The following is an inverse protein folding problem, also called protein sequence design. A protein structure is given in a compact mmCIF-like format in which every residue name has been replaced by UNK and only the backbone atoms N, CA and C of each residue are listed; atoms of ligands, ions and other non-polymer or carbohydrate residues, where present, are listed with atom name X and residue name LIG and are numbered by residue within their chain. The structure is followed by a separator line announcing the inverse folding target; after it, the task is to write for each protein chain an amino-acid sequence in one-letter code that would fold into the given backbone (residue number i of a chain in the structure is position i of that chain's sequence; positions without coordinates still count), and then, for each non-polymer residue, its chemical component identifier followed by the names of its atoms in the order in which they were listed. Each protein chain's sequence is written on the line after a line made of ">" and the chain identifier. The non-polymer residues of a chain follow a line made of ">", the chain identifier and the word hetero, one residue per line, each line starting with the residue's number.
data_IF_372937573309
#
_entry.id   IF_372937573309
#
_cell.length_a   1.000
_cell.length_b   1.000
_cell.length_c   1.000
_cell.angle_alpha   90.00
_cell.angle_beta   90.00
_cell.angle_gamma   90.00
#
_symmetry.space_group_name_H-M   'P 1'
#
loop_
_entity.id
_entity.type
_entity.pdbx_description
1 polymer ?
#
# COMPACT_ATOMS: atom_id res chain seq x y z
N UNK A 1 -18.90 -42.97 1.80
CA UNK A 1 -20.57 -42.99 1.50
C UNK A 1 -21.24 -42.42 2.23
N UNK A 2 -21.93 -40.96 2.24
CA UNK A 2 -22.44 -40.28 2.99
C UNK A 2 -23.39 -39.92 2.45
N UNK A 3 -24.50 -39.86 2.89
CA UNK A 3 -26.04 -39.64 2.07
C UNK A 3 -26.29 -38.50 1.99
N UNK A 4 -27.01 -37.65 0.79
CA UNK A 4 -27.35 -36.70 1.17
C UNK A 4 -28.39 -35.90 2.32
N UNK A 5 -28.65 -34.51 2.29
CA UNK A 5 -29.53 -34.34 3.39
C UNK A 5 -31.22 -34.07 2.37
N UNK A 6 -32.29 -33.88 3.25
CA UNK A 6 -33.02 -34.17 2.75
C UNK A 6 -33.42 -32.66 2.02
N UNK A 7 -34.40 -32.71 0.99
CA UNK A 7 -35.14 -31.81 0.35
C UNK A 7 -36.40 -30.44 1.01
N UNK A 8 -35.53 -29.31 1.09
CA UNK A 8 -36.54 -28.73 2.13
C UNK A 8 -38.20 -27.67 1.37
N UNK A 9 -38.60 -27.75 1.94
CA UNK A 9 -39.87 -27.22 1.27
C UNK A 9 -39.61 -25.56 0.85
N UNK A 10 -40.01 -25.56 -0.71
CA UNK A 10 -40.27 -24.34 -1.30
C UNK A 10 -41.59 -23.87 -0.89
N UNK A 11 -41.89 -22.62 -0.76
CA UNK A 11 -43.37 -22.71 -1.12
C UNK A 11 -44.08 -22.69 -2.32
N UNK A 12 -45.55 -22.59 -2.79
CA UNK A 12 -45.66 -23.09 -3.98
C UNK A 12 -46.00 -21.89 -4.75
N UNK A 13 -45.67 -22.05 -6.48
CA UNK A 13 -45.74 -20.97 -7.14
C UNK A 13 -46.93 -20.34 -7.14
N UNK A 14 -47.00 -18.68 -7.25
CA UNK A 14 -48.38 -17.96 -7.35
C UNK A 14 -48.58 -18.55 -8.91
N UNK A 15 -50.31 -18.51 -9.25
CA UNK A 15 -50.68 -19.17 -10.22
C UNK A 15 -50.84 -17.68 -11.32
N UNK A 16 -50.10 -18.45 -12.15
CA UNK A 16 -50.19 -16.86 -13.44
C UNK A 16 -51.47 -16.64 -14.11
N UNK A 17 -52.16 -15.32 -14.00
CA UNK A 17 -52.98 -14.63 -14.35
C UNK A 17 -53.13 -15.56 -15.98
N UNK A 18 -54.57 -15.31 -16.83
CA UNK A 18 -54.76 -15.20 -17.80
C UNK A 18 -54.15 -13.90 -18.97
N UNK A 19 -54.02 -14.37 -20.25
CA UNK A 19 -53.45 -12.73 -21.22
C UNK A 19 -54.52 -11.72 -21.49
N UNK A 20 -54.13 -10.82 -21.60
CA UNK A 20 -55.40 -9.72 -21.61
C UNK A 20 -55.47 -10.32 -23.47
N UNK A 21 -56.88 -10.06 -23.69
CA UNK A 21 -57.77 -9.57 -24.44
C UNK A 21 -57.60 -8.19 -25.29
N UNK A 22 -57.60 -8.48 -26.35
CA UNK A 22 -57.56 -6.83 -26.96
C UNK A 22 -58.52 -6.46 -27.12
N UNK A 23 -59.06 -5.05 -27.21
CA UNK A 23 -60.28 -4.31 -27.22
C UNK A 23 -61.06 -3.96 -28.24
N UNK A 24 -62.49 -3.78 -27.90
CA UNK A 24 -63.15 -3.64 -29.28
C UNK A 24 -63.31 -2.54 -29.64
N UNK A 25 -63.24 -1.87 -30.80
CA UNK A 25 -63.18 -0.97 -31.31
C UNK A 25 -64.75 -0.28 -31.54
N UNK A 26 -64.68 0.78 -31.00
CA UNK A 26 -65.63 1.89 -31.11
C UNK A 26 -67.05 1.96 -30.50
N UNK A 27 -66.70 2.80 -29.58
CA UNK A 27 -68.09 3.74 -29.24
C UNK A 27 -67.40 5.12 -28.63
N UNK A 28 -67.16 6.74 -28.70
CA UNK A 28 -67.72 7.62 -28.08
C UNK A 28 -67.81 8.26 -26.94
N UNK A 29 -67.64 8.79 -26.17
CA UNK A 29 -68.48 9.45 -24.98
C UNK A 29 -68.57 10.87 -25.33
N UNK A 30 -69.65 11.82 -24.53
CA UNK A 30 -70.30 13.05 -25.04
C UNK A 30 -68.93 13.73 -24.42
N UNK A 31 -69.31 14.77 -25.24
CA UNK A 31 -68.30 16.59 -25.24
C UNK A 31 -68.75 17.36 -23.96
N UNK A 32 -67.69 17.03 -22.98
CA UNK A 32 -68.11 18.64 -22.25
C UNK A 32 -68.09 19.74 -22.55
N UNK A 33 -68.19 21.56 -21.76
CA UNK A 33 -68.29 22.07 -22.43
C UNK A 33 -66.86 23.16 -22.52
N UNK A 34 -66.88 23.84 -23.07
CA UNK A 34 -65.93 23.86 -23.30
C UNK A 34 -64.80 25.51 -22.36
N UNK A 35 -63.66 25.14 -22.05
CA UNK A 35 -62.55 26.27 -21.50
C UNK A 35 -62.60 27.37 -21.63
N UNK A 36 -62.73 27.85 -20.61
CA UNK A 36 -62.58 29.73 -20.23
C UNK A 36 -61.48 29.94 -21.16
N UNK A 37 -61.40 31.18 -22.37
CA UNK A 37 -59.98 31.92 -22.73
C UNK A 37 -58.72 32.37 -21.46
N UNK A 38 -57.50 31.62 -20.95
CA UNK A 38 -56.27 32.19 -20.38
C UNK A 38 -55.60 32.90 -21.31
N UNK A 39 -55.49 34.13 -20.83
CA UNK A 39 -54.69 35.39 -21.63
C UNK A 39 -52.98 35.07 -21.64
N UNK A 40 -52.65 35.73 -22.48
CA UNK A 40 -51.34 35.04 -22.69
C UNK A 40 -49.93 35.45 -21.93
N UNK A 41 -49.30 35.42 -21.88
CA UNK A 41 -48.13 35.29 -20.89
C UNK A 41 -47.46 36.17 -21.58
N UNK A 42 -46.33 37.44 -20.53
CA UNK A 42 -45.72 38.29 -21.15
C UNK A 42 -44.35 37.63 -21.54
N UNK A 43 -44.04 38.38 -22.56
CA UNK A 43 -42.68 37.87 -23.19
C UNK A 43 -41.56 38.12 -22.61
N UNK A 44 -40.64 37.15 -22.02
CA UNK A 44 -39.31 37.54 -21.01
C UNK A 44 -38.53 38.05 -22.30
N UNK A 45 -37.19 38.76 -21.77
CA UNK A 45 -36.51 39.32 -22.59
C UNK A 45 -35.50 38.57 -23.58
N UNK A 46 -35.08 38.99 -24.26
CA UNK A 46 -33.89 38.08 -25.31
C UNK A 46 -32.91 37.22 -24.54
N UNK A 47 -32.71 36.27 -25.29
CA UNK A 47 -31.41 35.67 -24.76
C UNK A 47 -29.72 36.62 -25.04
N UNK A 48 -29.32 36.65 -24.30
CA UNK A 48 -27.63 37.09 -24.67
C UNK A 48 -26.90 36.53 -25.73
N UNK A 49 -26.22 37.59 -26.54
CA UNK A 49 -25.41 36.92 -27.38
C UNK A 49 -24.27 35.78 -27.29
N UNK A 50 -24.31 34.79 -27.51
CA UNK A 50 -23.11 34.15 -27.38
C UNK A 50 -22.03 34.27 -28.37
N UNK A 51 -21.17 35.49 -27.50
CA UNK A 51 -19.60 35.85 -27.89
C UNK A 51 -18.99 35.05 -27.56
N UNK A 52 -18.19 34.32 -29.12
CA UNK A 52 -17.22 33.24 -29.00
C UNK A 52 -16.43 33.77 -27.85
N UNK A 53 -16.05 32.23 -27.50
CA UNK A 53 -15.00 32.35 -26.42
C UNK A 53 -13.95 31.54 -27.01
N UNK A 54 -12.85 32.32 -26.83
CA UNK A 54 -11.67 32.10 -27.28
C UNK A 54 -11.15 30.93 -26.52
N UNK A 55 -9.98 30.11 -26.54
CA UNK A 55 -10.12 29.10 -25.70
C UNK A 55 -9.39 29.44 -24.48
N UNK A 56 -9.34 28.69 -23.46
CA UNK A 56 -9.32 29.28 -22.05
C UNK A 56 -7.82 29.49 -21.54
N UNK A 57 -7.52 30.82 -21.01
CA UNK A 57 -6.13 30.99 -20.68
C UNK A 57 -5.47 29.71 -20.06
N UNK A 58 -3.74 29.26 -20.30
CA UNK A 58 -3.57 28.49 -19.49
C UNK A 58 -3.40 28.25 -17.90
N UNK A 59 -3.75 27.10 -17.38
CA UNK A 59 -3.75 27.06 -15.72
C UNK A 59 -2.58 27.80 -15.26
N UNK A 60 -2.83 28.88 -14.52
CA UNK A 60 -1.83 29.34 -14.05
C UNK A 60 -1.11 28.91 -12.96
N UNK A 61 0.71 29.50 -12.73
CA UNK A 61 1.65 28.59 -11.44
C UNK A 61 0.50 27.88 -10.79
N UNK A 62 0.65 26.82 -10.87
CA UNK A 62 -0.04 25.88 -9.64
C UNK A 62 0.88 25.93 -8.15
N UNK A 63 0.53 26.98 -7.29
CA UNK A 63 0.89 27.06 -5.79
C UNK A 63 1.36 25.81 -5.18
N UNK A 64 2.67 25.48 -4.92
CA UNK A 64 2.71 24.30 -4.17
C UNK A 64 1.95 24.18 -2.90
N UNK A 65 1.29 23.30 -1.98
CA UNK A 65 0.89 23.77 -0.79
C UNK A 65 1.25 23.90 0.02
N UNK A 66 1.22 24.57 0.77
CA UNK A 66 1.79 25.03 2.24
C UNK A 66 2.27 24.45 3.01
N UNK A 67 3.41 24.82 3.64
CA UNK A 67 4.64 23.22 4.30
C UNK A 67 4.04 23.12 5.50
N UNK A 68 4.20 21.63 5.77
CA UNK A 68 4.58 21.21 7.01
C UNK A 68 6.44 21.25 6.63
N UNK A 69 6.82 21.32 7.87
CA UNK A 69 8.18 21.39 7.83
C UNK A 69 8.48 20.12 7.97
N UNK A 70 8.99 19.58 6.20
CA UNK A 70 10.17 18.76 5.96
C UNK A 70 11.20 19.22 6.77
N UNK A 71 11.74 19.50 7.40
CA UNK A 71 12.71 19.50 8.64
C UNK A 71 13.28 18.48 7.80
N UNK A 72 14.48 18.34 7.79
CA UNK A 72 15.68 17.16 7.32
C UNK A 72 15.47 16.25 8.87
N UNK A 73 14.88 14.95 7.93
CA UNK A 73 14.72 13.89 9.20
C UNK A 73 15.77 14.15 10.52
N UNK A 74 15.54 14.21 11.57
CA UNK A 74 16.12 13.87 12.69
C UNK A 74 16.48 12.32 12.45
N UNK A 75 17.78 12.90 12.28
CA UNK A 75 18.29 11.19 11.43
C UNK A 75 18.13 10.07 12.80
N UNK A 76 17.34 9.14 12.11
CA UNK A 76 17.23 7.93 13.09
C UNK A 76 15.10 7.48 12.59
N UNK A 77 15.39 6.88 11.17
CA UNK A 77 14.96 5.60 11.60
C UNK A 77 15.21 5.04 12.55
N UNK A 78 14.90 4.56 13.56
CA UNK A 78 15.52 3.86 14.84
C UNK A 78 15.71 2.71 13.96
N UNK A 79 17.11 2.03 13.84
CA UNK A 79 16.73 0.53 13.40
C UNK A 79 16.36 -0.28 14.04
N UNK A 80 15.64 -1.21 13.05
CA UNK A 80 15.58 -2.60 13.88
C UNK A 80 16.64 -3.13 14.55
N UNK A 81 16.50 -3.78 15.65
CA UNK A 81 17.36 -4.27 16.36
C UNK A 81 18.97 -4.49 15.67
N UNK A 82 19.66 -3.18 16.59
CA UNK A 82 20.75 -3.22 15.42
C UNK A 82 21.30 -4.47 14.85
N UNK A 83 21.80 -3.75 13.34
CA UNK A 83 22.50 -4.46 12.67
C UNK A 83 24.13 -4.00 13.26
N UNK A 84 24.54 -5.17 13.44
CA UNK A 84 25.80 -5.65 14.05
C UNK A 84 26.69 -4.31 12.71
N UNK A 85 28.09 -3.94 13.66
CA UNK A 85 28.48 -2.94 13.30
C UNK A 85 29.42 -3.06 12.36
N UNK A 86 29.53 -2.00 10.92
CA UNK A 86 30.52 -2.64 9.64
C UNK A 86 31.61 -2.75 10.07
N UNK A 87 31.88 -4.13 9.76
CA UNK A 87 33.75 -4.82 10.11
C UNK A 87 34.19 -3.79 9.00
N UNK A 88 35.37 -3.18 9.48
CA UNK A 88 36.31 -2.21 8.72
C UNK A 88 36.59 -3.63 8.03
N UNK A 89 36.96 -3.33 6.35
CA UNK A 89 37.38 -4.52 5.67
C UNK A 89 39.47 -4.35 6.04
N UNK A 90 39.34 -5.20 6.80
CA UNK A 90 41.42 -5.23 7.07
C UNK A 90 41.53 -6.16 6.33
N UNK A 91 40.70 -6.49 5.09
CA UNK A 91 41.65 -7.26 4.18
C UNK A 91 42.62 -6.71 2.88
N UNK A 92 42.70 -5.54 3.09
CA UNK A 92 44.52 -5.09 2.31
C UNK A 92 45.57 -5.41 3.89
N UNK A 93 45.47 -5.41 4.94
CA UNK A 93 46.06 -5.45 6.11
C UNK A 93 46.53 -7.30 6.21
N UNK A 94 45.07 -7.71 6.34
CA UNK A 94 44.96 -9.21 6.59
C UNK A 94 46.26 -9.80 4.97
N UNK A 95 46.30 -9.17 3.79
CA UNK A 95 46.79 -9.46 2.75
C UNK A 95 48.29 -9.45 2.46
N UNK A 96 48.47 -8.22 3.69
CA UNK A 96 49.52 -7.91 3.90
C UNK A 96 50.60 -8.94 4.70
N UNK A 97 50.31 -8.99 5.62
CA UNK A 97 50.33 -9.72 6.71
C UNK A 97 50.39 -11.63 6.26
N UNK A 98 49.65 -12.05 5.32
CA UNK A 98 49.42 -13.21 4.64
C UNK A 98 50.68 -13.05 3.46
N UNK A 99 50.38 -12.25 2.57
CA UNK A 99 51.87 -12.21 1.79
C UNK A 99 53.54 -11.89 2.33
N UNK A 100 53.58 -11.59 3.16
CA UNK A 100 54.62 -11.87 3.95
C UNK A 100 55.11 -12.78 4.80
N UNK A 101 53.74 -13.73 5.16
CA UNK A 101 54.28 -15.06 5.68
C UNK A 101 54.49 -16.00 4.38
N UNK A 102 53.59 -16.07 3.38
CA UNK A 102 54.47 -16.81 2.28
C UNK A 102 55.63 -16.39 1.82
N UNK A 103 55.75 -15.00 1.83
CA UNK A 103 57.49 -15.08 1.59
C UNK A 103 58.41 -15.74 1.61
N UNK A 104 57.63 -15.49 3.42
CA UNK A 104 58.65 -16.24 3.91
C UNK A 104 58.62 -17.52 4.57
N UNK A 105 57.84 -18.30 3.87
CA UNK A 105 57.24 -19.80 3.66
C UNK A 105 57.81 -20.21 2.35
N UNK A 106 58.05 -19.36 1.46
CA UNK A 106 58.53 -20.25 0.33
C UNK A 106 59.87 -20.39 0.15
N UNK A 107 60.48 -19.72 0.97
CA UNK A 107 61.89 -19.96 1.14
C UNK A 107 62.32 -21.21 1.96
N UNK A 108 61.39 -22.06 2.46
CA UNK A 108 61.35 -23.33 3.58
C UNK A 108 60.23 -24.30 2.69
N UNK A 109 59.95 -24.28 1.00
CA UNK A 109 59.33 -25.45 0.61
C UNK A 109 59.50 -25.32 -0.88
N UNK A 110 61.08 -25.32 -1.29
CA UNK A 110 61.45 -25.59 -2.82
C UNK A 110 62.22 -27.33 -2.64
N UNK A 111 61.17 -27.80 -2.12
CA UNK A 111 61.01 -29.49 -3.09
C UNK A 111 59.75 -30.26 -2.36
N UNK A 112 58.94 -29.96 -3.24
CA UNK A 112 58.44 -31.16 -3.79
C UNK A 112 57.26 -30.79 -4.39
N UNK A 113 57.34 -31.60 -6.26
CA UNK A 113 55.61 -31.46 -6.28
C UNK A 113 54.99 -30.45 -7.35
N UNK A 114 55.24 -29.43 -8.07
CA UNK A 114 54.99 -30.70 -9.63
C UNK A 114 53.55 -30.48 -9.89
N UNK A 115 52.57 -29.79 -10.34
CA UNK A 115 51.87 -30.03 -11.27
C UNK A 115 50.34 -30.36 -10.91
N UNK A 116 49.17 -29.15 -10.58
CA UNK A 116 48.39 -29.06 -11.59
C UNK A 116 47.39 -27.92 -10.94
N UNK A 117 47.08 -27.38 -11.96
CA UNK A 117 45.79 -26.24 -11.82
C UNK A 117 44.38 -26.36 -10.56
N UNK A 118 44.38 -25.09 -10.08
CA UNK A 118 42.98 -23.70 -9.51
C UNK A 118 42.00 -24.80 -9.85
N UNK A 119 41.95 -24.33 -8.45
CA UNK A 119 40.03 -23.82 -7.89
C UNK A 119 40.65 -23.04 -6.10
N UNK A 120 41.29 -22.21 -5.76
CA UNK A 120 41.05 -21.31 -4.41
C UNK A 120 39.64 -21.54 -4.35
N UNK A 121 38.45 -21.57 -3.34
CA UNK A 121 38.22 -21.66 -2.16
C UNK A 121 36.70 -21.08 -2.71
N UNK A 122 35.74 -21.54 -2.25
CA UNK A 122 34.58 -20.66 -1.00
C UNK A 122 35.15 -22.01 0.02
N UNK A 123 35.47 -21.65 1.06
CA UNK A 123 35.36 -21.57 2.27
C UNK A 123 34.14 -20.95 3.31
N UNK A 124 33.33 -21.84 3.49
CA UNK A 124 32.38 -21.74 4.25
C UNK A 124 31.48 -19.96 5.15
N UNK A 125 30.60 -19.49 4.68
CA UNK A 125 29.58 -19.08 5.51
C UNK A 125 28.79 -19.86 5.83
N UNK A 126 28.40 -20.73 6.87
CA UNK A 126 27.47 -21.55 7.70
C UNK A 126 27.50 -20.77 9.06
N UNK A 127 26.29 -20.48 9.16
CA UNK A 127 25.16 -20.05 10.61
C UNK A 127 25.13 -18.22 10.43
N UNK A 128 23.51 -17.95 9.72
CA UNK A 128 22.73 -17.03 10.57
C UNK A 128 21.65 -17.70 10.53
N UNK A 129 21.12 -17.93 12.23
CA UNK A 129 19.74 -18.23 12.28
C UNK A 129 18.91 -17.63 12.01
N UNK A 130 18.54 -17.84 11.40
CA UNK A 130 17.23 -17.23 10.43
C UNK A 130 15.67 -17.28 11.30
N UNK A 131 15.50 -16.53 12.10
CA UNK A 131 14.22 -15.73 12.82
C UNK A 131 13.42 -15.27 11.86
N UNK A 132 12.58 -16.17 11.53
CA UNK A 132 11.33 -16.14 10.71
C UNK A 132 10.40 -15.88 12.38
N UNK A 133 9.79 -15.26 12.39
CA UNK A 133 8.83 -14.83 13.54
C UNK A 133 7.39 -15.38 12.92
N UNK A 134 7.17 -17.26 13.44
CA UNK A 134 5.97 -18.10 13.28
C UNK A 134 4.91 -17.45 14.02
N UNK A 135 4.41 -16.94 13.84
CA UNK A 135 3.27 -16.17 14.41
C UNK A 135 2.23 -17.38 14.67
N UNK A 136 1.86 -18.14 15.61
CA UNK A 136 0.97 -18.66 16.31
C UNK A 136 -0.36 -17.80 17.31
N UNK A 137 -1.52 -18.02 16.95
CA UNK A 137 -2.53 -17.50 17.10
C UNK A 137 -3.22 -18.18 18.81
N UNK A 138 -3.25 -16.77 19.40
CA UNK A 138 -3.82 -16.59 21.20
C UNK A 138 -5.10 -18.13 21.13
N UNK A 139 -4.76 -18.87 22.05
CA UNK A 139 -5.87 -19.78 22.34
C UNK A 139 -6.02 -19.14 23.64
N UNK A 140 -7.61 -18.77 24.19
CA UNK A 140 -8.26 -18.55 24.84
C UNK A 140 -8.33 -20.05 25.75
N UNK A 141 -7.70 -20.43 26.70
CA UNK A 141 -7.88 -20.78 27.74
C UNK A 141 -8.75 -20.36 29.06
N UNK A 142 -9.66 -21.16 29.17
CA UNK A 142 -10.82 -21.66 30.27
C UNK A 142 -10.31 -22.71 30.77
N UNK A 143 -9.97 -22.52 31.75
CA UNK A 143 -9.43 -23.84 32.92
C UNK A 143 -10.56 -24.04 33.51
N UNK A 144 -10.92 -25.74 33.35
CA UNK A 144 -11.71 -26.07 34.12
C UNK A 144 -11.13 -27.79 34.96
N UNK A 145 -10.79 -28.38 36.04
CA UNK A 145 -10.20 -29.24 36.71
C UNK A 145 -10.66 -30.52 36.05
N UNK A 146 -9.66 -31.50 35.78
CA UNK A 146 -9.09 -32.50 35.90
C UNK A 146 -9.97 -33.58 36.27
N UNK A 147 -10.39 -34.90 35.93
CA UNK A 147 -10.99 -35.72 36.22
C UNK A 147 -9.95 -36.95 35.94
N UNK A 148 -9.19 -37.46 36.61
CA UNK A 148 -8.11 -38.12 36.35
C UNK A 148 -8.91 -40.16 35.68
N UNK A 149 -8.54 -40.99 35.00
CA UNK A 149 -9.19 -41.71 34.89
C UNK A 149 -8.26 -42.60 33.62
N UNK A 150 -8.02 -43.92 33.87
CA UNK A 150 -6.50 -44.59 33.47
C UNK A 150 -6.91 -45.07 31.74
N UNK A 151 -5.85 -44.85 31.10
CA UNK A 151 -5.46 -45.22 29.98
C UNK A 151 -5.77 -46.50 29.56
N UNK A 152 -6.39 -46.41 28.39
CA UNK A 152 -6.45 -47.52 27.39
C UNK A 152 -5.57 -47.37 26.00
N UNK A 153 -4.25 -48.51 25.96
CA UNK A 153 -3.12 -48.52 25.17
C UNK A 153 -4.00 -48.84 23.50
N UNK A 154 -3.73 -47.70 23.22
CA UNK A 154 -3.74 -47.61 21.41
C UNK A 154 -2.66 -47.86 20.50
N UNK A 155 -2.05 -48.70 20.20
CA UNK A 155 -0.93 -48.87 18.96
C UNK A 155 -0.19 -47.90 18.32
N UNK A 156 0.85 -47.75 17.96
CA UNK A 156 0.98 -46.65 17.38
C UNK A 156 1.43 -46.74 16.26
N UNK A 157 0.83 -45.26 15.83
CA UNK A 157 0.36 -44.92 14.53
C UNK A 157 1.92 -44.14 13.93
N UNK A 158 2.42 -44.92 12.64
CA UNK A 158 3.30 -44.45 12.00
C UNK A 158 3.33 -42.94 12.07
N UNK A 159 4.10 -41.97 11.68
CA UNK A 159 4.49 -40.67 11.60
C UNK A 159 4.37 -40.34 10.14
N UNK A 160 3.17 -39.61 9.71
CA UNK A 160 2.89 -39.48 8.56
C UNK A 160 4.02 -38.14 8.03
N UNK A 161 4.49 -38.50 7.30
CA UNK A 161 6.12 -37.20 6.80
C UNK A 161 5.09 -36.17 5.99
N UNK A 162 4.42 -35.78 6.18
CA UNK A 162 3.75 -34.78 4.75
C UNK A 162 4.94 -33.36 5.50
N UNK A 163 5.46 -33.13 5.31
CA UNK A 163 6.00 -31.21 5.27
C UNK A 163 4.53 -30.58 5.49
N UNK A 164 4.78 -29.65 6.39
CA UNK A 164 3.62 -28.86 7.60
C UNK A 164 3.57 -28.15 5.85
N UNK A 165 2.86 -27.53 5.61
CA UNK A 165 2.46 -26.21 4.69
C UNK A 165 3.36 -25.01 5.04
N UNK A 166 4.17 -24.82 3.93
CA UNK A 166 5.12 -23.72 4.58
C UNK A 166 4.07 -22.47 4.49
N UNK A 167 4.23 -22.03 6.14
CA UNK A 167 3.25 -20.99 6.26
C UNK A 167 3.88 -19.65 5.59
N UNK A 168 2.67 -18.46 5.49
CA UNK A 168 2.78 -17.07 5.24
C UNK A 168 4.01 -16.57 5.37
N UNK A 169 5.34 -16.25 4.19
CA UNK A 169 6.34 -15.27 4.68
C UNK A 169 6.84 -14.76 3.66
N UNK A 170 7.52 -13.49 4.75
CA UNK A 170 7.70 -11.97 3.42
C UNK A 170 9.16 -12.26 3.02
N UNK A 171 9.29 -11.62 1.92
CA UNK A 171 10.12 -12.00 0.64
C UNK A 171 11.18 -10.86 0.34
N UNK A 172 12.25 -10.76 1.18
CA UNK A 172 13.39 -9.89 1.16
C UNK A 172 13.76 -9.45 -0.62
N UNK A 173 12.98 -9.01 -1.24
CA UNK A 173 13.94 -9.02 -2.29
C UNK A 173 12.60 -7.64 -2.61
N UNK A 174 13.73 -6.78 -3.91
CA UNK A 174 13.03 -5.94 -4.84
C UNK A 174 12.65 -5.85 -5.54
N UNK A 175 13.60 -5.95 -7.06
CA UNK A 175 12.42 -5.82 -8.22
C UNK A 175 12.51 -7.17 -9.12
N UNK A 176 13.07 -8.11 -8.84
CA UNK A 176 12.49 -9.82 -8.72
C UNK A 176 11.84 -10.21 -7.60
N UNK A 177 10.86 -9.35 -6.72
CA UNK A 177 10.30 -9.53 -5.99
C UNK A 177 8.99 -10.16 -6.07
N UNK A 178 8.30 -11.72 -6.26
CA UNK A 178 7.09 -12.29 -6.45
C UNK A 178 5.77 -12.28 -7.01
N UNK A 179 5.51 -11.04 -5.37
CA UNK A 179 4.18 -10.19 -5.51
C UNK A 179 4.39 -9.00 -6.74
N UNK A 180 5.28 -8.82 -7.46
CA UNK A 180 5.25 -7.82 -8.39
C UNK A 180 4.77 -8.40 -10.07
N UNK A 181 3.72 -9.42 -10.03
CA UNK A 181 3.44 -10.17 -10.88
C UNK A 181 2.45 -9.33 -11.23
N UNK A 182 2.12 -9.68 -12.83
CA UNK A 182 0.56 -9.27 -13.43
C UNK A 182 -0.59 -10.17 -12.62
N UNK A 183 -0.82 -11.23 -11.61
CA UNK A 183 -2.04 -11.46 -11.23
C UNK A 183 -2.04 -11.18 -9.51
N UNK A 184 -1.46 -10.02 -9.51
CA UNK A 184 -1.54 -9.61 -8.23
C UNK A 184 -1.99 -7.91 -8.02
N UNK A 185 -3.09 -7.65 -7.50
CA UNK A 185 -3.82 -6.68 -7.12
C UNK A 185 -5.09 -6.24 -6.37
N UNK A 186 -5.55 -5.60 -6.25
CA UNK A 186 -6.09 -4.94 -5.05
C UNK A 186 -7.67 -5.07 -5.49
N UNK A 187 -8.23 -6.15 -4.86
CA UNK A 187 -9.38 -7.22 -5.26
C UNK A 187 -10.18 -5.89 -5.15
N UNK A 188 -11.97 -6.10 -5.66
CA UNK A 188 -12.94 -5.35 -5.83
C UNK A 188 -13.99 -5.20 -4.66
N UNK A 189 -14.30 -4.40 -3.94
CA UNK A 189 -14.95 -3.95 -2.50
C UNK A 189 -16.63 -3.75 -3.47
N UNK A 190 -17.61 -4.50 -2.52
CA UNK A 190 -19.06 -4.51 -2.86
C UNK A 190 -19.37 -2.58 -2.36
N UNK A 191 -18.92 -2.16 -1.15
CA UNK A 191 -19.14 -0.49 -0.99
C UNK A 191 -18.04 -0.66 0.50
N UNK A 192 -17.76 1.04 0.45
CA UNK A 192 -16.95 1.30 1.66
C UNK A 192 -17.98 2.59 2.49
N UNK A 193 -18.69 2.30 3.52
CA UNK A 193 -18.89 3.31 3.98
C UNK A 193 -18.53 3.86 4.89
N UNK A 194 -18.13 5.32 4.17
CA UNK A 194 -17.12 6.27 4.57
C UNK A 194 -18.30 7.05 5.48
N UNK A 195 -17.67 7.67 6.39
CA UNK A 195 -18.89 8.79 7.12
C UNK A 195 -18.52 10.30 6.51
N UNK A 196 -19.42 11.15 6.47
CA UNK A 196 -18.96 12.35 6.05
C UNK A 196 -17.83 12.97 6.87
N UNK A 197 -17.33 13.73 6.00
CA UNK A 197 -15.94 14.23 6.62
C UNK A 197 -15.76 15.52 7.76
N UNK A 198 -15.36 15.26 8.59
CA UNK A 198 -14.93 15.97 9.56
C UNK A 198 -13.53 16.55 9.99
N UNK A 199 -13.17 17.34 9.31
CA UNK A 199 -11.77 17.95 9.25
C UNK A 199 -10.71 18.18 10.75
N UNK A 200 -11.73 17.99 11.59
CA UNK A 200 -10.88 17.67 12.88
C UNK A 200 -10.15 16.98 13.47
N UNK A 201 -9.46 16.66 14.23
CA UNK A 201 -8.48 15.41 14.61
C UNK A 201 -9.37 14.29 14.66
N UNK A 202 -10.37 14.20 15.40
CA UNK A 202 -11.45 13.73 15.51
C UNK A 202 -12.56 13.06 14.38
N UNK A 203 -12.58 13.95 13.52
CA UNK A 203 -13.27 13.74 12.41
C UNK A 203 -12.54 12.87 11.53
N UNK A 204 -11.25 12.94 11.38
CA UNK A 204 -10.01 12.73 10.51
C UNK A 204 -9.81 11.02 10.83
N UNK A 205 -9.55 10.76 12.28
CA UNK A 205 -9.62 9.41 13.13
C UNK A 205 -10.91 8.75 12.52
N UNK A 206 -12.36 8.90 13.22
CA UNK A 206 -13.72 7.94 12.46
C UNK A 206 -13.32 7.74 11.05
N UNK A 207 -13.35 8.75 10.09
CA UNK A 207 -13.20 8.35 8.50
C UNK A 207 -12.06 7.56 8.08
N UNK A 208 -10.97 7.52 8.54
CA UNK A 208 -10.20 7.18 7.93
C UNK A 208 -9.83 5.63 9.07
N UNK A 209 -9.87 5.62 10.31
CA UNK A 209 -10.76 4.01 10.84
C UNK A 209 -11.59 3.37 10.04
N UNK A 210 -12.51 4.22 9.38
CA UNK A 210 -13.77 3.46 8.41
C UNK A 210 -13.13 2.94 7.14
N UNK A 211 -12.06 3.99 6.72
CA UNK A 211 -11.63 3.50 5.36
C UNK A 211 -10.62 2.16 5.38
N UNK A 212 -10.29 1.97 6.59
CA UNK A 212 -8.66 0.74 6.83
C UNK A 212 -9.45 -0.58 6.94
N UNK A 213 -10.69 -1.03 7.12
CA UNK A 213 -11.01 -2.26 6.80
C UNK A 213 -11.67 -2.15 5.85
N UNK A 214 -12.12 -1.62 4.52
CA UNK A 214 -12.33 -1.72 3.45
C UNK A 214 -10.98 -1.72 2.44
N UNK A 215 -10.04 -1.45 2.67
CA UNK A 215 -8.50 -1.23 2.23
C UNK A 215 -8.08 -2.46 2.07
N UNK A 216 -8.27 -2.78 3.45
CA UNK A 216 -7.09 -4.31 4.16
C UNK A 216 -8.33 -5.60 3.70
N UNK A 217 -9.72 -5.21 3.20
CA UNK A 217 -10.44 -6.68 2.85
C UNK A 217 -10.23 -6.45 1.16
N UNK A 218 -9.65 -5.54 0.09
CA UNK A 218 -8.85 -5.67 -0.71
C UNK A 218 -7.85 -6.26 -0.85
N UNK A 219 -6.70 -5.90 -0.02
CA UNK A 219 -5.36 -6.47 -0.10
C UNK A 219 -5.07 -8.00 0.29
N UNK A 220 -5.59 -8.14 1.03
CA UNK A 220 -5.88 -9.39 2.02
C UNK A 220 -5.76 -10.45 0.73
N UNK A 221 -6.73 -11.11 0.31
CA UNK A 221 -6.73 -12.00 -0.88
C UNK A 221 -5.89 -12.15 -1.69
N UNK A 222 -5.18 -10.61 -1.96
CA UNK A 222 -3.78 -10.88 -3.07
C UNK A 222 -2.51 -11.36 -2.47
N UNK A 223 -2.45 -11.03 -1.05
CA UNK A 223 -1.34 -11.01 -0.30
C UNK A 223 -1.60 -12.76 0.14
N UNK A 224 -2.60 -13.57 0.21
CA UNK A 224 -2.62 -15.03 0.86
C UNK A 224 -2.91 -15.26 -0.36
N UNK A 225 -2.88 -14.80 -1.69
CA UNK A 225 -2.82 -15.89 -2.84
C UNK A 225 -1.19 -15.74 -3.04
N UNK A 226 -0.48 -14.80 -2.76
CA UNK A 226 0.49 -14.85 -2.99
C UNK A 226 1.97 -15.61 -2.17
N UNK A 227 0.77 -16.00 -0.87
CA UNK A 227 1.33 -16.82 0.18
C UNK A 227 2.37 -15.73 1.28
N UNK A 228 1.98 -14.41 0.96
CA UNK A 228 2.48 -13.63 1.81
C UNK A 228 1.59 -13.10 3.59
N UNK A 229 2.13 -12.97 4.76
CA UNK A 229 1.96 -12.62 5.80
C UNK A 229 0.99 -11.70 5.33
N UNK A 230 -0.38 -11.44 6.31
CA UNK A 230 -1.21 -10.53 6.48
C UNK A 230 -1.42 -10.14 8.15
N UNK A 231 -1.04 -8.84 8.48
CA UNK A 231 -2.04 -8.01 9.66
C UNK A 231 -2.91 -6.91 9.50
N UNK A 232 -3.09 -6.72 9.81
CA UNK A 232 -4.28 -5.49 9.89
C UNK A 232 -3.24 -4.22 10.38
N UNK A 233 -3.63 -2.94 10.19
CA UNK A 233 -2.24 -1.77 9.95
C UNK A 233 -2.99 -1.37 11.74
N UNK A 234 -1.85 -0.73 12.42
CA UNK A 234 -2.60 0.40 13.39
C UNK A 234 -2.42 1.42 12.79
N UNK A 235 -3.92 2.46 12.95
CA UNK A 235 -4.00 3.95 13.31
C UNK A 235 -3.44 4.38 14.15
N UNK A 236 -2.35 5.18 14.59
CA UNK A 236 -2.46 6.51 15.47
C UNK A 236 -2.21 8.07 14.88
N UNK A 237 -3.39 8.89 15.81
CA UNK A 237 -3.76 9.82 15.10
C UNK A 237 -2.64 10.96 16.19
N UNK A 238 -1.99 11.73 15.27
CA UNK A 238 -0.82 12.44 16.23
C UNK A 238 -1.23 13.77 16.10
N UNK A 239 -1.42 14.47 17.62
CA UNK A 239 -2.09 15.93 17.60
C UNK A 239 -0.73 16.43 18.37
N UNK A 240 0.04 15.77 18.94
CA UNK A 240 1.42 16.30 20.23
C UNK A 240 2.71 15.61 19.53
N UNK A 241 3.54 16.16 20.14
CA UNK A 241 4.92 15.10 19.50
C UNK A 241 5.20 13.46 19.95
N UNK A 242 4.92 12.66 19.28
CA UNK A 242 5.24 10.98 19.41
C UNK A 242 6.81 11.02 19.65
N UNK A 243 7.12 9.97 20.55
CA UNK A 243 7.79 9.00 20.12
C UNK A 243 8.02 7.95 20.20
N UNK A 244 8.39 7.16 19.00
CA UNK A 244 7.71 5.78 18.37
C UNK A 244 8.73 5.13 17.70
N UNK A 245 8.57 4.07 17.22
CA UNK A 245 9.41 2.63 16.96
C UNK A 245 10.97 3.51 15.71
N UNK A 246 9.94 4.33 14.81
CA UNK A 246 10.97 4.70 13.90
C UNK A 246 11.41 6.63 13.97
N UNK A 247 11.60 6.68 15.48
CA UNK A 247 11.80 8.08 15.73
C UNK A 247 11.11 8.77 16.31
N UNK A 248 11.14 10.31 15.88
CA UNK A 248 9.79 10.99 16.58
C UNK A 248 8.81 11.49 15.43
N UNK A 249 7.62 11.54 16.03
CA UNK A 249 6.93 12.34 14.69
C UNK A 249 6.42 13.47 15.28
N UNK A 250 6.09 14.54 14.84
CA UNK A 250 5.45 15.81 15.38
C UNK A 250 4.39 15.92 14.63
N UNK A 251 3.07 17.23 15.43
CA UNK A 251 2.00 16.82 14.74
C UNK A 251 2.01 18.24 13.65
N UNK A 252 2.70 18.60 13.35
CA UNK A 252 3.15 19.82 11.76
C UNK A 252 4.02 19.03 10.47
N UNK A 253 4.27 17.25 10.74
CA UNK A 253 5.20 16.34 9.98
C UNK A 253 4.05 15.87 8.98
N UNK A 254 4.32 15.45 7.57
CA UNK A 254 3.09 14.25 7.34
C UNK A 254 3.12 13.37 7.80
N UNK A 255 1.76 12.94 7.63
CA UNK A 255 1.96 11.30 7.74
C UNK A 255 2.94 10.79 7.73
N UNK A 256 3.18 9.56 8.21
CA UNK A 256 4.26 8.10 7.96
C UNK A 256 3.96 6.99 8.18
N UNK A 257 4.18 5.59 7.86
CA UNK A 257 3.80 4.10 7.90
C UNK A 257 5.45 3.96 8.97
N UNK A 258 5.26 3.29 9.61
CA UNK A 258 6.43 2.81 10.56
C UNK A 258 5.74 1.39 11.20
N UNK A 259 6.66 0.00 10.88
CA UNK A 259 6.42 -0.95 11.25
C UNK A 259 5.31 -1.76 11.85
N UNK A 260 4.27 -1.72 10.70
CA UNK A 260 2.99 -2.16 10.89
C UNK A 260 2.03 -1.15 11.51
N UNK A 261 2.15 0.03 11.60
CA UNK A 261 1.32 1.59 12.05
C UNK A 261 1.34 2.76 11.08
N UNK A 262 0.44 2.96 11.16
CA UNK A 262 0.47 4.58 10.10
C UNK A 262 0.05 5.35 11.45
N UNK A 263 1.19 6.63 11.38
CA UNK A 263 1.26 8.01 12.20
C UNK A 263 0.57 9.45 11.67
N UNK A 264 -0.67 8.99 11.60
CA UNK A 264 -1.63 10.09 11.26
C UNK A 264 -1.31 11.96 11.52
N UNK A 265 -0.75 12.55 11.06
CA UNK A 265 -0.72 13.58 11.68
C UNK A 265 -1.96 14.93 11.81
N UNK A 266 -3.28 14.65 11.90
CA UNK A 266 -3.79 15.14 11.96
C UNK A 266 -4.05 16.59 11.71
N UNK A 267 -3.95 17.32 12.42
CA UNK A 267 -3.04 18.89 13.08
C UNK A 267 -2.34 19.68 11.16
N UNK A 268 -1.21 18.95 11.16
CA UNK A 268 -0.80 19.06 9.46
C UNK A 268 -1.93 19.28 8.02
N UNK A 269 -2.52 17.55 8.38
CA UNK A 269 -3.62 18.32 6.94
C UNK A 269 -5.00 18.88 6.96
N UNK A 270 -5.18 19.03 8.15
CA UNK A 270 -6.24 20.37 8.86
C UNK A 270 -6.11 21.29 8.21
N UNK A 271 -4.10 21.96 8.51
CA UNK A 271 -3.67 22.90 7.66
C UNK A 271 -3.35 23.44 6.61
N UNK A 272 -3.38 22.16 5.53
CA UNK A 272 -2.80 22.26 4.18
C UNK A 272 -3.93 22.64 3.44
N UNK A 273 -4.99 23.15 3.78
CA UNK A 273 -5.57 23.91 3.79
C UNK A 273 -5.53 26.08 3.06
N UNK A 274 -5.75 26.19 1.77
CA UNK A 274 -6.05 27.37 1.60
C UNK A 274 -6.98 27.40 0.35
N UNK A 275 -7.13 28.96 0.27
CA UNK A 275 -8.03 28.88 -1.08
C UNK A 275 -7.54 28.37 -2.37
N UNK A 276 -6.42 28.26 -2.59
CA UNK A 276 -6.08 27.53 -3.52
C UNK A 276 -5.81 25.95 -3.77
N UNK A 277 -6.17 25.31 -2.54
CA UNK A 277 -6.14 24.45 -2.32
C UNK A 277 -6.86 23.73 -1.04
N UNK A 278 -8.57 23.66 -1.52
CA UNK A 278 -9.55 23.75 -0.12
C UNK A 278 -9.66 22.13 0.14
N UNK A 279 -10.24 21.95 1.38
CA UNK A 279 -10.22 20.48 1.92
C UNK A 279 -11.35 19.62 1.28
N UNK A 280 -10.73 18.13 1.10
CA UNK A 280 -11.28 17.53 0.64
C UNK A 280 -11.58 16.12 1.23
N UNK A 281 -12.40 15.03 1.91
CA UNK A 281 -11.80 13.92 1.68
C UNK A 281 -11.35 12.79 0.97
N UNK A 282 -10.88 13.37 -0.36
CA UNK A 282 -10.25 12.65 -1.34
C UNK A 282 -8.49 12.64 -0.82
N UNK A 283 -8.32 14.35 -0.25
CA UNK A 283 -7.00 14.09 0.01
C UNK A 283 -6.29 12.65 1.21
N UNK A 284 -7.34 12.93 2.21
CA UNK A 284 -7.18 12.12 3.69
C UNK A 284 -6.91 10.43 3.25
N UNK A 285 -8.17 10.35 1.88
CA UNK A 285 -8.31 8.66 1.75
C UNK A 285 -6.56 8.48 0.73
N UNK A 286 -6.63 9.56 -0.14
CA UNK A 286 -5.66 8.82 -1.24
C UNK A 286 -4.07 8.82 -0.39
N UNK A 287 -4.41 9.92 0.70
CA UNK A 287 -2.58 9.60 1.22
C UNK A 287 -3.09 8.40 2.50
N UNK A 288 -3.95 8.06 2.95
CA UNK A 288 -4.45 6.94 3.26
C UNK A 288 -3.52 5.17 3.00
N UNK A 289 -4.09 5.55 1.43
CA UNK A 289 -3.71 4.53 0.61
C UNK A 289 -2.16 4.45 0.64
N UNK A 290 -1.67 5.54 -0.06
CA UNK A 290 -0.05 5.75 -0.07
C UNK A 290 0.45 5.49 1.22
N UNK A 291 0.17 5.38 2.53
CA UNK A 291 0.31 5.25 3.85
C UNK A 291 -0.10 3.31 4.08
N UNK A 292 -0.92 3.12 3.13
CA UNK A 292 -1.15 1.49 2.98
C UNK A 292 -0.23 0.69 1.87
N UNK A 293 0.23 1.44 1.04
CA UNK A 293 0.90 1.07 0.16
C UNK A 293 2.27 0.94 0.92
N UNK A 294 2.87 1.53 1.65
CA UNK A 294 3.92 0.92 2.65
C UNK A 294 3.90 -0.21 3.65
N UNK A 295 2.60 -0.33 3.71
CA UNK A 295 1.53 -1.30 5.08
C UNK A 295 2.42 -2.66 3.76
N UNK A 296 1.75 -2.06 2.46
CA UNK A 296 2.20 -3.57 1.65
C UNK A 296 3.76 -4.38 1.20
N UNK A 297 4.27 -3.05 1.62
CA UNK A 297 5.92 -2.89 1.33
C UNK A 297 6.02 -3.83 2.36
N UNK A 298 5.82 -3.41 3.77
CA UNK A 298 6.13 -3.90 4.94
C UNK A 298 5.76 -5.23 5.37
N UNK A 299 4.70 -6.36 4.58
CA UNK A 299 3.79 -7.20 5.07
C UNK A 299 4.63 -8.12 3.72
N UNK A 300 5.28 -7.50 2.37
CA UNK A 300 5.40 -8.61 1.62
C UNK A 300 7.01 -8.89 1.80
N UNK A 301 7.65 -7.80 2.21
CA UNK A 301 9.25 -7.49 3.00
C UNK A 301 9.81 -6.45 2.06
N UNK A 302 9.71 -6.20 1.43
CA UNK A 302 10.28 -5.19 0.27
C UNK A 302 10.49 -3.99 0.76
N UNK A 303 10.13 -3.37 2.19
CA UNK A 303 10.47 -2.53 2.93
C UNK A 303 11.93 -2.61 3.43
N UNK A 304 11.64 -4.11 4.34
CA UNK A 304 13.13 -4.20 4.84
C UNK A 304 14.31 -4.24 3.98
N UNK A 305 13.95 -4.94 3.02
CA UNK A 305 15.47 -5.42 1.73
C UNK A 305 15.18 -3.67 0.83
N UNK A 306 14.84 -2.66 0.59
CA UNK A 306 14.70 -1.29 0.61
C UNK A 306 15.86 -0.52 1.64
N UNK A 307 15.25 -0.97 2.90
CA UNK A 307 15.95 -0.33 4.34
C UNK A 307 17.43 -0.88 3.88
N UNK A 308 17.79 -2.16 3.88
CA UNK A 308 18.85 -2.81 3.56
C UNK A 308 19.96 -2.56 2.25
N UNK A 309 18.87 -2.43 0.82
CA UNK A 309 19.78 -1.70 0.04
C UNK A 309 20.40 -0.30 0.28
N UNK A 310 19.89 0.41 0.94
CA UNK A 310 19.98 1.78 1.67
C UNK A 310 21.26 2.03 2.34
N UNK A 311 21.44 1.27 3.45
CA UNK A 311 22.40 0.79 4.37
C UNK A 311 23.41 0.39 3.92
N UNK A 312 23.05 -0.69 3.07
CA UNK A 312 25.06 -1.43 1.70
C UNK A 312 25.01 0.02 0.81
N UNK A 313 24.34 0.72 0.36
CA UNK A 313 24.66 1.61 -0.87
C UNK A 313 25.75 3.15 0.06
N UNK A 314 25.73 2.85 1.69
CA UNK A 314 26.12 4.11 2.25
C UNK A 314 25.26 4.90 3.22
N UNK A 315 24.15 4.82 2.91
CA UNK A 315 22.97 5.79 3.78
C UNK A 315 22.50 6.33 3.01
N UNK A 316 21.38 6.69 3.89
CA UNK A 316 19.93 7.32 3.50
C UNK A 316 20.06 9.10 2.46
N UNK A 317 21.12 9.68 3.26
CA UNK A 317 21.38 10.77 2.55
C UNK A 317 22.19 10.78 1.52
N UNK A 318 22.63 9.88 0.74
CA UNK A 318 23.42 9.48 -0.39
C UNK A 318 23.03 9.53 -1.77
N UNK A 319 23.26 10.12 -2.51
CA UNK A 319 22.77 9.81 -3.93
C UNK A 319 22.05 8.88 -3.94
N UNK A 320 22.96 7.55 -3.91
CA UNK A 320 22.69 6.24 -4.54
C UNK A 320 21.28 5.66 -3.08
N UNK A 321 21.20 6.43 -1.67
CA UNK A 321 20.22 6.52 -0.67
C UNK A 321 19.21 6.86 -1.38
N UNK A 322 19.54 8.27 -1.73
CA UNK A 322 17.88 8.84 -2.03
C UNK A 322 17.22 8.27 -3.35
N UNK A 323 17.54 7.77 -4.46
CA UNK A 323 17.30 7.18 -5.40
C UNK A 323 16.60 5.94 -4.91
N UNK A 324 17.15 5.59 -3.95
CA UNK A 324 16.62 3.88 -3.40
C UNK A 324 14.98 4.43 -2.84
N UNK A 325 15.53 5.83 -1.66
CA UNK A 325 14.40 6.21 -1.59
C UNK A 325 12.59 6.36 -2.39
N UNK A 326 13.67 7.20 -3.28
CA UNK A 326 12.82 7.47 -4.21
C UNK A 326 11.34 6.57 -4.74
N UNK A 327 12.85 4.93 -5.01
CA UNK A 327 11.86 4.11 -5.77
C UNK A 327 10.71 3.42 -4.38
N UNK A 328 11.11 3.60 -3.35
CA UNK A 328 10.40 3.25 -2.38
C UNK A 328 8.93 4.23 -2.23
N UNK A 329 9.00 5.14 -2.22
CA UNK A 329 7.64 5.93 -2.00
C UNK A 329 6.91 6.10 -3.41
N UNK A 330 7.52 6.40 -4.64
CA UNK A 330 6.80 6.14 -5.96
C UNK A 330 6.22 4.62 -5.89
N UNK A 331 6.66 3.69 -5.56
CA UNK A 331 6.18 2.15 -5.42
C UNK A 331 4.70 2.07 -4.51
N UNK A 332 5.07 3.03 -3.34
CA UNK A 332 3.91 3.17 -2.54
C UNK A 332 2.62 4.09 -3.09
N UNK A 333 3.21 4.89 -3.65
CA UNK A 333 2.51 6.34 -4.56
C UNK A 333 1.19 5.17 -5.52
N UNK A 334 2.32 4.08 -6.21
CA UNK A 334 1.63 3.20 -6.99
C UNK A 334 0.39 2.08 -6.72
N UNK A 335 1.06 1.81 -5.37
CA UNK A 335 -0.18 0.93 -4.74
C UNK A 335 -1.46 1.33 -4.05
N UNK A 336 -1.31 3.06 -3.85
CA UNK A 336 -2.49 3.82 -3.24
C UNK A 336 -3.04 3.85 -4.78
N UNK A 337 -2.44 4.56 -6.08
CA UNK A 337 -3.89 4.33 -7.19
C UNK A 337 -4.42 2.85 -7.09
N UNK A 338 -3.45 1.81 -6.73
CA UNK A 338 -4.20 0.37 -7.17
C UNK A 338 -5.27 0.17 -6.26
N UNK A 339 -5.07 1.09 -4.90
CA UNK A 339 -6.15 1.00 -3.93
C UNK A 339 -7.44 1.78 -4.35
N UNK A 340 -7.36 3.01 -4.64
CA UNK A 340 -8.46 3.67 -5.11
C UNK A 340 -9.14 3.20 -6.48
N UNK A 341 -8.55 2.35 -7.32
CA UNK A 341 -9.10 2.00 -8.70
C UNK A 341 -10.53 0.94 -8.17
N UNK A 342 -10.16 0.13 -7.15
CA UNK A 342 -11.59 -0.33 -6.81
C UNK A 342 -12.46 0.01 -6.03
N UNK A 343 -12.24 1.29 -5.78
CA UNK A 343 -13.17 2.20 -4.82
C UNK A 343 -13.70 3.26 -5.68
N UNK A 344 -13.38 3.19 -6.74
CA UNK A 344 -13.85 3.68 -8.31
C UNK A 344 -14.91 2.98 -8.57
N UNK A 345 -15.29 1.89 -8.31
CA UNK A 345 -16.39 1.07 -8.82
C UNK A 345 -17.98 1.06 -8.16
N UNK A 346 -18.18 2.36 -7.52
CA UNK A 346 -19.18 2.91 -6.95
C UNK A 346 -19.13 2.73 -5.56
N UNK A 347 -17.99 2.48 -4.45
CA UNK A 347 -17.97 2.04 -3.23
C UNK A 347 -17.53 3.50 -2.61
N UNK A 348 -16.87 4.31 -3.33
CA UNK A 348 -16.83 5.87 -3.10
C UNK A 348 -17.23 6.85 -4.04
N UNK A 349 -17.50 8.03 -3.78
CA UNK A 349 -18.14 8.61 -4.71
C UNK A 349 -16.80 9.44 -5.68
N UNK A 350 -16.89 9.38 -7.46
CA UNK A 350 -16.02 9.76 -7.92
C UNK A 350 -15.15 10.36 -8.11
N UNK A 351 -15.55 11.73 -7.57
CA UNK A 351 -15.09 13.02 -6.79
C UNK A 351 -14.21 13.03 -5.84
N UNK A 352 -14.30 12.07 -4.89
CA UNK A 352 -12.98 11.79 -3.84
C UNK A 352 -12.68 11.07 -4.08
N UNK A 353 -12.43 10.28 -5.25
CA UNK A 353 -11.59 9.65 -5.89
C UNK A 353 -10.43 10.17 -6.66
N UNK A 354 -11.40 11.27 -7.48
CA UNK A 354 -10.58 12.00 -8.20
C UNK A 354 -9.62 13.07 -8.10
N UNK A 355 -10.30 13.80 -6.74
CA UNK A 355 -9.30 14.46 -5.97
C UNK A 355 -8.40 13.69 -4.79
N UNK A 356 -8.62 12.72 -4.51
CA UNK A 356 -7.09 11.77 -4.11
C UNK A 356 -5.84 11.37 -5.24
N UNK A 357 -6.77 10.89 -6.29
CA UNK A 357 -5.92 10.72 -7.63
C UNK A 357 -4.45 12.27 -7.80
N UNK A 358 -5.92 13.44 -8.10
CA UNK A 358 -4.69 14.64 -8.19
C UNK A 358 -3.96 14.94 -7.00
N UNK A 359 -4.46 15.00 -5.38
CA UNK A 359 -3.57 14.98 -4.75
C UNK A 359 -2.39 14.23 -4.89
N UNK A 360 -2.11 13.19 -4.61
CA UNK A 360 -1.12 12.34 -4.78
C UNK A 360 -0.24 12.43 -6.18
N UNK A 361 -0.98 12.81 -7.06
CA UNK A 361 0.07 12.96 -7.98
C UNK A 361 0.39 14.69 -7.72
N UNK A 362 0.08 15.67 -6.87
CA UNK A 362 0.42 16.65 -6.78
C UNK A 362 1.91 16.79 -5.37
N UNK A 363 2.26 15.34 -5.11
CA UNK A 363 2.77 15.56 -3.87
C UNK A 363 4.13 15.07 -4.63
N UNK A 364 5.21 15.03 -4.03
CA UNK A 364 6.68 14.93 -4.09
C UNK A 364 7.74 15.94 -4.11
N UNK A 365 8.79 16.06 -4.85
CA UNK A 365 10.21 16.83 -4.57
C UNK A 365 10.19 17.79 -5.53
N UNK A 366 9.18 18.90 -5.08
CA UNK A 366 9.35 20.08 -5.90
C UNK A 366 10.77 21.16 -5.76
N UNK A 367 10.88 21.96 -6.48
CA UNK A 367 12.04 22.63 -6.56
C UNK A 367 12.63 23.02 -4.92
N UNK A 368 11.69 23.58 -4.39
CA UNK A 368 11.81 24.29 -3.07
C UNK A 368 12.43 23.35 -1.83
N UNK A 369 12.43 22.40 -2.12
CA UNK A 369 13.02 21.13 -1.38
C UNK A 369 14.02 20.50 -1.39
N UNK A 370 14.97 21.15 -0.26
CA UNK A 370 16.38 20.66 -0.48
C UNK A 370 17.10 19.37 -0.55
N UNK A 371 16.09 18.10 -0.48
CA UNK A 371 15.96 17.02 0.12
C UNK A 371 15.55 16.25 -1.11
N UNK A 372 15.85 15.75 -2.36
CA UNK A 372 15.02 14.71 -3.46
C UNK A 372 15.25 13.09 -3.13
N UNK A 373 14.18 12.71 -2.49
CA UNK A 373 13.54 11.64 -1.66
C UNK A 373 12.75 11.04 -1.98
N UNK A 374 11.61 11.72 -2.61
CA UNK A 374 10.20 11.16 -3.25
C UNK A 374 9.67 11.19 -4.40
N UNK A 375 10.43 11.70 -5.51
CA UNK A 375 10.35 11.64 -7.24
C UNK A 375 9.56 12.95 -7.23
N UNK A 376 9.88 13.72 -8.20
CA UNK A 376 9.10 14.98 -8.75
C UNK A 376 7.47 14.64 -8.61
N UNK A 377 6.94 15.36 -8.22
CA UNK A 377 5.65 15.78 -8.90
C UNK A 377 4.88 14.74 -10.24
N UNK A 378 5.67 15.10 -10.99
CA UNK A 378 5.14 14.54 -12.49
C UNK A 378 5.31 13.04 -12.26
N UNK A 379 6.65 12.31 -11.73
CA UNK A 379 6.63 10.89 -11.41
C UNK A 379 5.16 10.71 -10.37
N UNK A 380 5.71 11.19 -9.29
CA UNK A 380 3.72 10.65 -8.78
C UNK A 380 2.70 10.78 -8.94
N UNK A 381 2.26 11.54 -10.30
CA UNK A 381 1.39 11.55 -11.23
C UNK A 381 1.21 10.59 -12.14
N UNK A 382 2.74 10.38 -12.44
CA UNK A 382 2.80 9.14 -13.75
C UNK A 382 2.35 7.79 -12.78
N UNK A 383 2.74 7.77 -11.69
CA UNK A 383 2.91 5.93 -10.58
C UNK A 383 1.24 5.93 -9.70
N UNK A 384 1.03 7.22 -9.45
CA UNK A 384 -0.28 6.92 -8.97
C UNK A 384 -1.67 6.82 -10.51
N UNK A 385 -1.20 7.39 -11.79
CA UNK A 385 -2.40 7.03 -11.88
C UNK A 385 -1.96 5.52 -13.20
N UNK A 386 -0.98 5.38 -13.18
CA UNK A 386 -0.35 3.70 -13.37
C UNK A 386 -1.10 2.96 -12.52
N UNK A 387 -0.83 2.92 -11.61
CA UNK A 387 -1.17 2.22 -10.13
C UNK A 387 -2.86 2.47 -10.38
N UNK A 388 -3.66 3.40 -10.43
CA UNK A 388 -5.30 3.39 -10.45
C UNK A 388 -5.49 2.89 -11.85
N UNK A 389 -4.80 2.86 -13.08
CA UNK A 389 -5.16 2.27 -14.15
C UNK A 389 -5.18 0.83 -14.83
N UNK A 390 -3.69 0.46 -13.84
CA UNK A 390 -3.39 -0.92 -14.31
C UNK A 390 -4.33 -1.55 -13.26
N UNK A 391 -4.46 -1.27 -11.80
CA UNK A 391 -4.45 -2.37 -11.04
C UNK A 391 -3.78 -3.64 -10.85
N UNK A 392 -2.36 -3.80 -11.26
CA UNK A 392 -1.27 -4.55 -10.88
C UNK A 392 -0.44 -4.21 -10.52
N UNK A 393 0.29 -5.36 -9.28
CA UNK A 393 1.13 -5.08 -8.54
C UNK A 393 2.63 -5.17 -9.73
N UNK A 394 2.94 -5.87 -10.53
CA UNK A 394 3.52 -5.78 -11.52
C UNK A 394 4.19 -4.40 -12.70
N UNK A 395 3.09 -3.25 -12.58
CA UNK A 395 3.22 -2.42 -13.06
C UNK A 395 3.85 -1.06 -11.89
N UNK A 396 3.72 -1.58 -10.83
CA UNK A 396 4.40 -0.72 -9.53
C UNK A 396 6.07 -1.09 -9.09
N UNK A 397 6.30 -2.04 -10.28
CA UNK A 397 7.71 -2.01 -10.08
C UNK A 397 8.66 -0.97 -10.30
N UNK A 398 8.86 -0.32 -9.42
CA UNK A 398 9.76 1.15 -9.41
C UNK A 398 11.35 0.78 -9.29
N UNK A 399 11.91 -0.84 -8.76
CA UNK A 399 12.91 -1.17 -9.12
C UNK A 399 13.37 -1.53 -10.18
N UNK A 400 12.65 -2.08 -10.72
CA UNK A 400 13.25 -2.15 -12.76
C UNK A 400 13.38 -1.09 -13.24
N UNK A 401 12.55 0.06 -12.74
CA UNK A 401 12.02 0.81 -13.91
C UNK A 401 13.57 2.19 -13.86
N UNK A 402 13.12 2.59 -14.93
CA UNK A 402 14.10 3.68 -15.47
C UNK A 402 14.41 4.86 -14.52
N UNK A 403 16.30 5.42 -14.26
CA UNK A 403 16.20 6.35 -13.54
C UNK A 403 15.06 7.18 -13.37
N UNK A 404 14.92 8.19 -14.69
CA UNK A 404 14.41 9.33 -15.18
C UNK A 404 13.04 8.97 -14.55
N UNK A 405 12.21 7.58 -14.39
CA UNK A 405 10.57 7.59 -14.17
C UNK A 405 10.67 7.10 -12.31
N UNK A 406 11.99 7.62 -11.42
CA UNK A 406 12.25 7.62 -10.50
C UNK A 406 12.96 8.62 -9.84
N UNK A 407 13.01 9.52 -10.63
CA UNK A 407 13.76 10.58 -10.51
C UNK A 407 13.33 11.86 -9.51
#
# INVERSE_FOLDING_TARGET
>A
MTQPPPPGNWPPPRPVGPPPMPAPLGQRPPQGPPPVPYGAPPQGPPPPHYGQYGPPPPPGPVMPPPHPTWGAPPGGYAPYPAMPPRRRNNGPIVALILGGVVVLGLGAVGVFAATLNNKVKDTGYSNYTTHSPTFTPPTTSDAKPSTTTPSRTSAPRAPSTQPAPVGPKAVYALADHPFLRPNFGANTVAGCPLPAMDYSPAGQDRFLRAALPCIESMWKPALQAANLPYQPVDLHIVTETLQYPCGTVRPDSTARYCQGGIYWTANAYAAERNPNNPNHPGKYLGQLAHEYGHHIQWLTGMLKASDRAQYDAGGWDTPKGLDLNRRMELQATCFGGMTLAPLSHGAVPMDVIRVGLSDAGNRGDYDIYPTKDHGTPQNNAAWVDRGYRSNKASECNTWAADPGSVS
#
